data_IF_602750588605
#
_entry.id   IF_602750588605
#
_cell.length_a   1.000
_cell.length_b   1.000
_cell.length_c   1.000
_cell.angle_alpha   90.00
_cell.angle_beta   90.00
_cell.angle_gamma   90.00
#
_symmetry.space_group_name_H-M   'P 1'
#
loop_
_entity.id
_entity.type
_entity.pdbx_description
1 polymer ?
#
# COMPACT_ATOMS: atom_id res chain seq x y z
N UNK A 1 -13.51 -5.48 6.83
CA UNK A 1 -13.63 -4.34 6.49
C UNK A 1 -12.57 -3.82 6.00
N UNK A 2 -12.68 -3.03 4.76
CA UNK A 2 -11.02 -2.50 4.18
C UNK A 2 -12.04 -0.96 3.36
N UNK A 3 -11.30 0.00 3.30
CA UNK A 3 -11.55 1.59 2.74
C UNK A 3 -10.50 1.40 1.88
N UNK A 4 -10.43 1.78 0.65
CA UNK A 4 -9.75 2.25 -0.33
C UNK A 4 -9.85 3.40 -0.92
N UNK A 5 -8.85 4.25 -1.58
CA UNK A 5 -9.07 5.37 -1.72
C UNK A 5 -8.60 5.31 -3.44
N UNK A 6 -9.69 5.82 -4.06
CA UNK A 6 -9.33 6.15 -5.55
C UNK A 6 -9.97 6.98 -5.76
N UNK A 7 -10.05 8.05 -5.29
CA UNK A 7 -10.68 9.17 -6.05
C UNK A 7 -9.94 10.70 -6.23
N UNK A 8 -10.31 11.32 -7.14
CA UNK A 8 -10.01 12.26 -7.41
C UNK A 8 -8.96 12.94 -6.51
N UNK A 9 -7.77 13.79 -6.45
CA UNK A 9 -7.12 14.91 -5.78
C UNK A 9 -7.99 15.77 -5.13
N UNK A 10 -8.35 15.83 -3.63
CA UNK A 10 -9.42 16.37 -3.04
C UNK A 10 -10.63 16.58 -3.87
N UNK A 11 -11.83 17.69 -3.78
CA UNK A 11 -12.72 18.66 -4.24
C UNK A 11 -12.79 18.80 -5.61
N UNK A 12 -12.93 18.38 -6.82
CA UNK A 12 -12.66 18.57 -7.84
C UNK A 12 -11.76 18.94 -8.56
N UNK A 13 -10.39 18.22 -8.15
CA UNK A 13 -9.66 18.25 -8.28
C UNK A 13 -8.90 19.79 -8.04
N UNK A 14 -8.98 20.08 -6.93
CA UNK A 14 -8.15 20.95 -6.31
C UNK A 14 -7.78 20.71 -5.17
N UNK A 15 -7.12 19.69 -4.64
CA UNK A 15 -5.81 18.95 -3.95
C UNK A 15 -6.36 19.89 -2.66
N UNK A 16 -6.89 20.03 -2.32
CA UNK A 16 -7.67 20.77 -0.90
C UNK A 16 -7.73 19.79 -0.16
N UNK A 17 -6.97 19.84 0.84
CA UNK A 17 -6.73 18.77 1.88
C UNK A 17 -6.43 17.61 1.87
N UNK A 18 -6.07 17.42 0.27
CA UNK A 18 -5.66 15.93 -0.29
C UNK A 18 -4.49 15.60 0.28
N UNK A 19 -4.14 14.21 -0.16
CA UNK A 19 -2.98 13.76 0.14
C UNK A 19 -2.32 12.68 -0.79
N UNK A 20 -0.87 12.61 -0.72
CA UNK A 20 -0.64 11.35 -1.54
C UNK A 20 -0.96 10.30 -1.56
N UNK A 21 -2.10 9.81 -1.31
CA UNK A 21 -2.83 8.58 -0.92
C UNK A 21 -3.72 7.67 -1.70
N UNK A 22 -3.37 8.07 -3.07
CA UNK A 22 -4.29 7.39 -4.28
C UNK A 22 -4.19 5.53 -4.25
N UNK A 23 -5.04 4.93 -4.25
CA UNK A 23 -4.58 3.18 -3.99
C UNK A 23 -4.15 2.94 -2.52
N UNK A 24 -4.24 3.96 -1.93
CA UNK A 24 -4.18 3.49 -0.37
C UNK A 24 -5.39 3.04 0.34
N UNK A 25 -4.86 2.22 1.18
CA UNK A 25 -6.64 1.66 2.07
C UNK A 25 -5.90 1.28 3.34
N UNK A 26 -7.16 1.17 4.25
CA UNK A 26 -7.14 0.69 5.56
C UNK A 26 -7.65 -0.64 5.96
N UNK A 27 -7.25 -1.65 6.47
CA UNK A 27 -7.89 -2.80 6.87
C UNK A 27 -8.55 -3.24 8.69
N UNK A 28 -9.68 -3.12 8.74
CA UNK A 28 -9.89 -3.62 9.82
C UNK A 28 -10.43 -4.91 9.54
N UNK A 29 -10.17 -6.38 10.49
CA UNK A 29 -10.01 -7.23 11.17
C UNK A 29 -11.37 -7.30 12.10
N UNK A 30 -11.76 -8.29 12.34
CA UNK A 30 -13.47 -8.00 13.63
C UNK A 30 -13.75 -6.20 14.18
N UNK A 31 -13.22 -6.02 15.27
CA UNK A 31 -13.35 -5.01 15.61
C UNK A 31 -11.39 -4.08 16.15
N UNK A 32 -10.61 -4.75 15.23
CA UNK A 32 -9.37 -4.34 15.34
C UNK A 32 -8.43 -3.54 14.08
N UNK A 33 -8.55 -2.59 14.23
CA UNK A 33 -7.60 -1.90 12.93
C UNK A 33 -6.39 -2.31 13.23
N UNK A 34 -5.76 -2.58 11.41
CA UNK A 34 -4.72 -3.12 11.66
C UNK A 34 -3.98 -2.04 10.76
N UNK A 35 -3.92 -2.12 9.72
CA UNK A 35 -3.46 -1.31 8.61
C UNK A 35 -4.30 0.24 8.31
N UNK A 36 -3.77 1.30 8.70
CA UNK A 36 -4.17 2.55 8.84
C UNK A 36 -3.83 3.81 8.11
N UNK A 37 -4.48 4.68 7.45
CA UNK A 37 -3.98 6.12 7.51
C UNK A 37 -3.50 6.87 8.28
N UNK A 38 -2.17 7.16 8.28
CA UNK A 38 -1.71 8.09 9.54
C UNK A 38 -1.91 9.26 10.40
N UNK A 39 -2.94 10.04 9.05
CA UNK A 39 -3.75 10.90 9.37
C UNK A 39 -3.27 12.07 9.32
N UNK A 40 -2.91 13.28 9.87
CA UNK A 40 -2.58 14.55 9.12
C UNK A 40 -1.84 15.92 10.16
N UNK A 41 -1.94 14.85 11.48
CA UNK A 41 -1.28 15.62 12.05
C UNK A 41 -1.59 17.64 12.43
N UNK A 42 -0.85 18.17 11.49
CA UNK A 42 -1.06 19.47 11.83
C UNK A 42 -1.43 20.04 10.41
N UNK A 43 -2.66 21.55 10.32
CA UNK A 43 -2.62 21.96 8.94
C UNK A 43 -1.67 23.44 8.98
N UNK A 44 -1.81 24.13 9.88
CA UNK A 44 -0.97 25.58 9.80
C UNK A 44 0.43 25.64 10.62
N UNK A 45 0.41 24.87 11.59
CA UNK A 45 1.65 25.10 12.33
C UNK A 45 2.95 24.54 12.05
N UNK A 46 3.26 23.78 10.88
CA UNK A 46 4.55 23.38 10.90
C UNK A 46 4.33 22.72 9.19
N UNK A 47 4.76 23.60 8.29
CA UNK A 47 4.61 22.97 6.85
C UNK A 47 5.22 21.82 6.53
N UNK A 48 6.66 21.23 6.60
CA UNK A 48 7.22 19.66 7.50
C UNK A 48 6.81 19.11 7.78
N UNK A 49 5.71 19.05 8.99
CA UNK A 49 5.45 18.09 9.66
C UNK A 49 3.79 17.57 8.50
N UNK A 50 3.52 18.80 7.85
CA UNK A 50 1.86 18.68 6.83
C UNK A 50 2.74 18.07 5.87
N UNK A 51 3.62 18.52 5.06
CA UNK A 51 3.71 17.76 4.11
C UNK A 51 4.82 16.16 4.06
N UNK A 52 4.81 16.15 5.51
CA UNK A 52 5.50 14.67 5.35
C UNK A 52 4.06 13.72 5.71
N UNK A 53 2.96 14.00 6.32
CA UNK A 53 1.82 13.39 6.27
C UNK A 53 1.28 12.91 5.20
N UNK A 54 1.01 14.21 4.30
CA UNK A 54 0.08 13.75 3.10
C UNK A 54 1.14 13.53 1.50
N UNK A 55 2.88 13.20 2.15
CA UNK A 55 3.47 12.28 1.02
C UNK A 55 3.45 10.98 0.94
N UNK A 56 3.38 10.66 -0.15
CA UNK A 56 3.09 9.15 -0.72
C UNK A 56 3.56 8.36 0.64
N UNK A 57 4.95 8.47 1.05
CA UNK A 57 5.69 7.45 1.95
C UNK A 57 4.62 7.15 2.80
N UNK A 58 3.67 8.27 3.58
CA UNK A 58 2.97 8.06 4.65
C UNK A 58 1.49 7.70 4.80
N UNK A 59 1.41 7.09 2.98
CA UNK A 59 -0.04 6.03 3.20
C UNK A 59 0.61 4.71 2.29
N UNK A 60 -0.75 4.02 2.53
CA UNK A 60 -0.31 2.45 2.12
C UNK A 60 -0.66 2.15 0.56
N UNK A 61 0.13 2.81 -0.35
CA UNK A 61 0.57 2.56 -1.37
C UNK A 61 1.95 2.34 -1.70
N UNK A 62 2.26 2.51 -3.35
CA UNK A 62 3.62 2.27 -3.86
C UNK A 62 4.42 3.46 -4.03
N UNK A 63 5.39 3.89 -3.70
CA UNK A 63 6.36 4.98 -4.41
C UNK A 63 7.33 4.21 -4.84
N UNK A 64 7.28 5.22 -6.15
CA UNK A 64 8.86 4.55 -7.10
C UNK A 64 10.11 6.22 -6.92
N UNK A 65 10.96 5.49 -6.94
CA UNK A 65 12.01 6.37 -6.66
C UNK A 65 12.11 7.62 -5.93
N UNK A 66 11.11 7.72 -4.79
CA UNK A 66 10.64 8.68 -3.96
C UNK A 66 9.91 9.59 -4.66
N UNK A 67 9.49 9.45 -5.92
CA UNK A 67 8.49 10.50 -6.42
C UNK A 67 7.07 10.28 -5.46
N UNK A 68 6.53 11.66 -5.37
CA UNK A 68 5.61 11.78 -5.14
C UNK A 68 4.05 11.52 -6.03
N UNK A 69 2.84 11.30 -5.33
CA UNK A 69 2.24 10.54 -6.76
C UNK A 69 1.56 12.28 -7.21
N UNK A 70 1.77 13.70 -6.28
CA UNK A 70 1.65 14.76 -6.83
C UNK A 70 2.02 15.65 -6.58
N UNK A 71 2.94 16.44 -7.21
CA UNK A 71 3.87 17.30 -6.71
C UNK A 71 3.15 17.98 -5.43
N UNK A 72 3.97 18.49 -4.39
CA UNK A 72 3.12 18.98 -3.10
C UNK A 72 4.50 20.19 -2.76
N UNK A 73 3.22 21.67 -2.97
CA UNK A 73 4.09 23.05 -3.16
C UNK A 73 4.43 22.93 -1.49
N UNK A 74 5.46 23.27 -1.35
CA UNK A 74 6.49 23.67 -0.13
C UNK A 74 5.82 24.25 0.67
N UNK A 75 5.02 25.34 0.65
CA UNK A 75 4.40 26.29 1.49
C UNK A 75 3.14 26.16 1.51
N UNK A 76 2.33 25.76 0.66
CA UNK A 76 0.97 25.80 0.54
C UNK A 76 0.64 24.40 1.35
N UNK A 77 -0.09 24.75 2.89
CA UNK A 77 -0.36 23.58 2.86
C UNK A 77 -1.77 23.46 2.98
N UNK A 78 -2.68 23.74 2.21
CA UNK A 78 -3.49 23.30 2.36
C UNK A 78 -4.07 22.70 0.44
N UNK A 79 -3.25 23.19 -0.21
CA UNK A 79 -3.33 22.92 -1.39
C UNK A 79 -2.07 21.55 -2.21
N UNK A 80 -2.51 20.76 -3.00
CA UNK A 80 -2.04 19.73 -3.25
C UNK A 80 -1.46 20.10 -5.37
N UNK A 81 -1.23 19.69 -5.95
CA UNK A 81 -1.31 19.54 -7.32
C UNK A 81 -2.16 18.42 -7.85
N UNK A 82 -2.41 18.73 -8.87
CA UNK A 82 -3.38 17.28 -9.64
C UNK A 82 -2.97 17.00 -10.43
N UNK A 83 -1.57 16.31 -10.43
CA UNK A 83 -1.08 16.11 -12.11
C UNK A 83 -1.23 14.30 -11.75
N UNK A 84 -2.10 13.58 -10.95
CA UNK A 84 -2.29 12.23 -11.09
C UNK A 84 -3.54 11.87 -12.16
N UNK A 85 -3.73 11.55 -13.17
CA UNK A 85 -5.03 10.91 -13.73
C UNK A 85 -5.31 9.48 -13.08
N UNK A 86 -6.53 9.37 -12.28
CA UNK A 86 -7.25 7.83 -12.16
C UNK A 86 -8.03 7.27 -12.50
N UNK A 87 -8.18 6.08 -13.32
CA UNK A 87 -9.25 5.24 -13.95
C UNK A 87 -9.22 4.01 -13.06
N UNK A 88 -10.86 3.97 -13.11
CA UNK A 88 -11.35 2.76 -12.20
C UNK A 88 -11.45 1.57 -12.94
N UNK A 89 -11.10 0.53 -13.16
CA UNK A 89 -11.63 -0.15 -14.19
C UNK A 89 -12.85 -1.08 -14.03
N UNK A 90 -12.75 -1.51 -12.66
CA UNK A 90 -13.85 -2.31 -12.55
C UNK A 90 -14.05 -2.21 -10.57
N UNK A 91 -15.44 -2.70 -10.24
CA UNK A 91 -15.87 -2.61 -9.01
C UNK A 91 -17.08 -3.94 -8.76
N UNK A 92 -16.15 -4.77 -8.62
CA UNK A 92 -17.90 -6.13 -9.01
C UNK A 92 -18.03 -6.92 -7.45
N UNK A 93 -18.96 -7.85 -7.48
CA UNK A 93 -19.06 -8.97 -6.64
C UNK A 93 -19.71 -10.06 -7.55
N UNK A 94 -18.92 -11.33 -6.99
CA UNK A 94 -19.67 -12.41 -7.08
C UNK A 94 -19.84 -13.28 -5.88
N UNK A 95 -20.56 -14.65 -5.70
CA UNK A 95 -20.71 -15.39 -4.90
C UNK A 95 -19.67 -15.81 -3.75
N UNK A 96 -18.51 -15.78 -4.31
CA UNK A 96 -16.87 -16.22 -3.41
C UNK A 96 -16.47 -15.02 -3.54
N UNK A 97 -16.10 -13.99 -3.88
CA UNK A 97 -15.05 -12.82 -4.06
C UNK A 97 -15.80 -11.15 -4.17
N UNK A 98 -15.32 -10.40 -3.56
CA UNK A 98 -15.21 -9.09 -3.89
C UNK A 98 -14.10 -8.38 -4.70
N UNK A 99 -14.08 -8.08 -5.50
CA UNK A 99 -13.02 -7.48 -6.20
C UNK A 99 -13.24 -5.48 -6.51
N UNK A 100 -12.03 -5.20 -6.68
CA UNK A 100 -11.80 -3.57 -7.01
C UNK A 100 -10.57 -3.27 -7.75
N UNK A 101 -10.53 -2.88 -8.71
CA UNK A 101 -9.37 -2.48 -10.23
C UNK A 101 -9.39 -1.20 -10.38
N UNK A 102 -8.09 -0.25 -10.21
CA UNK A 102 -8.34 0.89 -10.20
C UNK A 102 -6.59 1.12 -10.48
N UNK A 103 -6.36 2.49 -11.17
CA UNK A 103 -4.50 2.75 -11.66
C UNK A 103 -4.40 4.18 -11.56
N UNK A 104 -3.66 4.44 -11.33
CA UNK A 104 -2.97 6.29 -12.11
C UNK A 104 -1.90 6.48 -12.50
N UNK A 105 -1.99 7.05 -13.44
CA UNK A 105 -0.48 7.73 -14.32
C UNK A 105 -0.42 9.20 -13.74
N UNK A 106 0.90 9.19 -13.26
CA UNK A 106 1.11 10.46 -12.88
C UNK A 106 2.53 11.01 -13.75
N UNK A 107 2.74 12.30 -13.91
CA UNK A 107 3.33 12.88 -15.05
C UNK A 107 5.12 12.86 -14.28
N UNK A 108 5.94 12.58 -14.24
CA UNK A 108 7.62 12.62 -14.11
C UNK A 108 8.28 13.90 -14.51
N UNK A 109 8.07 13.67 -16.29
CA UNK A 109 8.46 14.88 -16.87
C UNK A 109 7.84 14.50 -18.25
N UNK A 110 7.88 15.49 -19.54
CA UNK A 110 7.20 14.94 -20.60
C UNK A 110 7.22 13.63 -21.09
N UNK A 111 8.12 12.55 -21.24
CA UNK A 111 8.18 11.53 -21.45
C UNK A 111 8.51 10.18 -20.46
N UNK A 112 8.14 10.39 -19.13
CA UNK A 112 8.24 9.69 -18.41
C UNK A 112 6.99 9.96 -17.22
N UNK A 113 6.49 8.76 -17.18
CA UNK A 113 5.60 9.05 -15.72
C UNK A 113 5.26 7.96 -14.80
N UNK A 114 5.28 7.75 -13.69
CA UNK A 114 4.50 6.91 -12.65
C UNK A 114 3.43 6.51 -13.33
N UNK A 115 3.57 4.80 -12.97
CA UNK A 115 2.43 4.04 -13.04
C UNK A 115 1.99 3.17 -12.18
N UNK A 116 0.87 3.18 -11.62
CA UNK A 116 0.50 2.07 -10.35
C UNK A 116 -1.02 1.74 -11.01
N UNK A 117 -1.28 0.56 -10.98
CA UNK A 117 -2.30 -0.34 -10.77
C UNK A 117 -2.45 -1.21 -9.78
N UNK A 118 -3.43 -1.05 -8.89
CA UNK A 118 -3.96 -2.42 -8.05
C UNK A 118 -5.21 -2.96 -7.97
N UNK A 119 -5.08 -4.24 -7.95
CA UNK A 119 -6.25 -4.70 -7.35
C UNK A 119 -6.44 -5.88 -6.08
N UNK A 120 -7.84 -5.07 -5.48
CA UNK A 120 -8.16 -5.71 -4.36
C UNK A 120 -9.13 -6.83 -4.75
N UNK A 121 -8.66 -8.09 -4.19
CA UNK A 121 -9.30 -9.23 -3.95
C UNK A 121 -10.26 -10.07 -2.67
N UNK A 122 -11.16 -9.84 -1.82
CA UNK A 122 -11.71 -10.27 -0.96
C UNK A 122 -12.01 -11.64 -1.49
N UNK A 123 -11.43 -12.88 -0.91
CA UNK A 123 -12.32 -14.27 -1.08
C UNK A 123 -13.36 -14.32 0.66
N UNK A 124 -14.55 -14.93 0.23
CA UNK A 124 -15.10 -14.48 1.43
C UNK A 124 -15.05 -15.84 2.37
N UNK A 125 -14.83 -16.78 1.30
CA UNK A 125 -15.01 -18.50 2.16
C UNK A 125 -13.71 -18.30 2.84
N UNK A 126 -12.80 -17.86 2.74
CA UNK A 126 -11.31 -18.41 3.63
C UNK A 126 -11.15 -16.96 3.96
N UNK A 127 -11.88 -16.25 4.04
CA UNK A 127 -11.54 -14.81 4.49
C UNK A 127 -10.53 -14.14 4.64
N UNK A 128 -10.34 -13.96 3.23
CA UNK A 128 -8.30 -13.10 3.26
C UNK A 128 -8.55 -12.12 1.87
N UNK A 129 -7.92 -11.12 2.19
CA UNK A 129 -7.36 -10.13 0.33
C UNK A 129 -6.09 -10.86 0.32
N UNK A 130 -6.51 -10.21 -1.53
CA UNK A 130 -5.47 -10.36 -2.12
C UNK A 130 -5.35 -9.63 -2.93
N UNK A 131 -3.59 -8.26 -2.64
CA UNK A 131 -3.53 -7.23 -3.49
C UNK A 131 -2.85 -7.37 -4.36
N UNK A 132 -3.05 -7.33 -5.73
CA UNK A 132 -2.05 -7.50 -6.78
C UNK A 132 -1.51 -5.85 -7.51
N UNK A 133 -0.22 -5.71 -7.04
CA UNK A 133 0.35 -4.59 -7.76
C UNK A 133 0.81 -4.39 -9.11
N UNK A 134 1.12 -3.65 -9.80
CA UNK A 134 1.74 -3.19 -11.14
C UNK A 134 2.03 -2.02 -11.17
N UNK A 135 3.34 -1.56 -10.89
CA UNK A 135 3.96 -0.26 -10.93
C UNK A 135 5.39 -0.41 -10.99
N UNK A 136 5.75 1.02 -11.91
CA UNK A 136 7.09 1.13 -12.40
C UNK A 136 6.60 2.70 -13.20
N UNK A 137 7.54 2.77 -14.29
CA UNK A 137 6.94 3.70 -15.29
C UNK A 137 6.52 3.48 -16.50
N UNK A 138 6.30 4.45 -17.59
CA UNK A 138 5.69 4.24 -18.20
C UNK A 138 6.35 5.34 -19.32
N UNK A 139 7.09 4.97 -20.46
CA UNK A 139 8.42 6.20 -20.96
C UNK A 139 9.49 5.96 -20.64
N UNK A 140 10.75 6.59 -21.14
CA UNK A 140 11.77 6.70 -20.64
C UNK A 140 12.67 6.16 -21.29
N UNK A 141 14.09 5.64 -20.44
CA UNK A 141 14.65 4.56 -20.44
C UNK A 141 14.26 2.94 -20.09
N UNK A 142 13.99 1.93 -21.41
CA UNK A 142 13.54 1.03 -20.60
C UNK A 142 14.55 -0.12 -19.72
N UNK A 143 16.19 0.36 -19.41
CA UNK A 143 17.02 -0.02 -19.04
C UNK A 143 17.22 0.57 -17.80
N UNK A 144 16.42 1.41 -17.27
CA UNK A 144 17.28 2.24 -15.77
C UNK A 144 15.92 1.71 -14.84
N UNK A 145 16.84 1.00 -13.78
CA UNK A 145 16.46 0.42 -12.58
C UNK A 145 15.40 2.27 -11.91
N UNK A 146 14.58 1.29 -11.24
CA UNK A 146 13.99 1.73 -10.54
C UNK A 146 13.63 1.35 -9.16
N UNK A 147 13.36 1.86 -8.09
CA UNK A 147 12.87 1.40 -6.47
C UNK A 147 11.41 1.70 -6.29
N UNK A 148 11.20 -0.07 -6.37
CA UNK A 148 9.66 0.14 -6.05
C UNK A 148 9.37 0.33 -4.56
N UNK A 149 8.70 0.48 -3.57
CA UNK A 149 8.90 0.81 -2.20
C UNK A 149 7.27 0.44 -2.20
N UNK A 150 6.40 -0.02 -1.02
CA UNK A 150 5.25 -0.10 -0.92
C UNK A 150 5.52 -0.25 0.71
N UNK A 151 4.25 0.32 1.08
CA UNK A 151 4.38 0.77 2.28
C UNK A 151 2.77 0.28 3.10
N UNK A 152 3.29 -0.46 4.04
CA UNK A 152 1.95 -0.69 5.13
C UNK A 152 2.03 0.11 6.74
N UNK A 153 1.08 1.06 6.89
CA UNK A 153 1.08 1.90 7.86
C UNK A 153 0.46 1.21 8.94
N UNK A 154 1.13 0.73 10.50
CA UNK A 154 0.07 -0.23 11.53
C UNK A 154 -0.18 1.01 12.39
N UNK A 155 -1.44 0.30 13.16
CA UNK A 155 -1.10 1.18 14.38
C UNK A 155 -0.26 0.83 15.76
N UNK A 156 -0.38 1.74 16.85
CA UNK A 156 1.04 1.42 17.54
C UNK A 156 0.96 -0.15 18.12
N UNK A 157 1.29 -1.39 17.35
CA UNK A 157 0.98 -2.69 17.57
C UNK A 157 2.54 -3.91 17.42
N UNK A 158 2.51 -4.92 18.11
CA UNK A 158 3.65 -5.37 18.19
C UNK A 158 3.46 -5.71 16.72
N UNK A 159 4.35 -6.05 16.01
CA UNK A 159 4.84 -6.65 14.57
C UNK A 159 6.07 -7.69 14.02
N UNK A 160 6.14 -8.62 14.24
CA UNK A 160 6.99 -9.52 13.84
C UNK A 160 7.73 -9.65 12.29
N UNK A 161 8.81 -9.75 11.72
CA UNK A 161 8.89 -10.22 10.22
C UNK A 161 10.03 -11.37 10.33
N UNK A 162 9.54 -12.45 9.54
CA UNK A 162 10.51 -13.51 9.61
C UNK A 162 10.29 -13.70 8.02
N UNK A 163 11.57 -13.63 7.02
CA UNK A 163 11.88 -13.49 6.26
C UNK A 163 11.10 -12.34 5.73
N UNK A 164 10.16 -12.86 4.60
CA UNK A 164 9.39 -11.49 4.03
C UNK A 164 7.90 -11.76 4.68
N UNK A 165 7.13 -12.58 5.76
CA UNK A 165 6.49 -12.31 5.98
C UNK A 165 6.51 -11.73 7.31
N UNK A 166 5.38 -11.06 7.67
CA UNK A 166 5.11 -10.16 8.46
C UNK A 166 3.75 -10.40 9.44
N UNK A 167 3.63 -10.66 10.41
CA UNK A 167 2.86 -11.12 11.57
C UNK A 167 2.79 -9.78 12.84
N UNK A 168 1.17 -9.64 13.08
CA UNK A 168 1.04 -9.21 14.25
C UNK A 168 1.31 -10.28 15.23
N UNK A 169 1.00 -9.50 16.41
CA UNK A 169 1.91 -10.56 17.85
C UNK A 169 0.51 -10.49 18.98
N UNK A 170 -1.17 -10.28 18.87
CA UNK A 170 -1.55 -10.27 19.69
C UNK A 170 -1.71 -11.73 20.59
N UNK A 171 -2.57 -11.49 21.75
CA UNK A 171 -2.50 -13.28 22.71
C UNK A 171 -3.98 -13.15 22.39
N UNK A 172 -4.66 -12.35 22.54
CA UNK A 172 -6.33 -12.36 22.22
C UNK A 172 -6.46 -11.53 21.22
N UNK A 173 -7.57 -12.43 20.43
CA UNK A 173 -8.74 -11.82 19.46
C UNK A 173 -7.47 -12.07 18.06
N UNK A 174 -8.22 -11.22 17.16
CA UNK A 174 -7.40 -11.57 15.46
C UNK A 174 -6.25 -10.67 15.48
N UNK A 175 -5.20 -11.67 14.56
CA UNK A 175 -3.82 -11.24 14.23
C UNK A 175 -3.98 -11.15 12.81
N UNK A 176 -3.12 -9.96 12.20
CA UNK A 176 -2.95 -9.96 10.69
C UNK A 176 -1.58 -10.28 10.09
N UNK A 177 -1.20 -11.26 8.95
CA UNK A 177 -0.20 -11.82 8.03
C UNK A 177 0.08 -10.88 7.60
N UNK A 178 0.70 -10.69 7.08
CA UNK A 178 1.33 -9.98 5.27
C UNK A 178 2.58 -10.47 4.39
N UNK A 179 2.00 -11.30 3.66
CA UNK A 179 2.91 -12.12 2.54
C UNK A 179 2.47 -12.13 1.54
N UNK A 180 3.95 -11.60 0.92
CA UNK A 180 4.20 -11.05 -0.25
C UNK A 180 4.52 -12.46 -1.00
N UNK A 181 3.74 -12.72 -2.22
CA UNK A 181 4.05 -13.66 -3.56
C UNK A 181 4.65 -13.44 -4.29
N UNK A 182 5.93 -13.67 -4.40
CA UNK A 182 6.60 -13.24 -5.40
C UNK A 182 7.30 -13.91 -6.53
N UNK A 183 6.17 -14.18 -7.65
CA UNK A 183 7.10 -15.23 -8.17
C UNK A 183 8.26 -14.67 -8.87
N UNK A 184 9.50 -15.53 -8.62
CA UNK A 184 10.83 -16.09 -9.76
C UNK A 184 9.89 -15.72 -10.90
N UNK A 185 9.85 -14.71 -11.83
CA UNK A 185 9.10 -14.81 -13.54
C UNK A 185 10.67 -14.51 -13.81
N UNK A 186 11.27 -15.72 -14.76
CA UNK A 186 11.73 -16.30 -15.62
C UNK A 186 12.38 -15.42 -16.31
N UNK A 187 13.59 -14.82 -15.95
CA UNK A 187 14.20 -13.97 -17.10
C UNK A 187 14.41 -12.85 -16.20
N UNK A 188 15.93 -12.64 -16.12
CA UNK A 188 16.94 -11.58 -15.91
C UNK A 188 16.75 -10.39 -14.96
N UNK A 189 17.43 -10.13 -14.23
CA UNK A 189 17.76 -9.02 -13.92
C UNK A 189 16.70 -7.86 -12.44
N UNK A 190 16.29 -9.57 -11.68
CA UNK A 190 15.48 -8.89 -10.30
C UNK A 190 16.11 -9.18 -9.07
N UNK A 191 16.56 -7.73 -8.58
CA UNK A 191 16.88 -8.61 -7.50
C UNK A 191 15.75 -8.06 -6.49
N UNK A 192 16.48 -9.58 -5.73
CA UNK A 192 15.30 -9.81 -4.48
C UNK A 192 14.09 -8.98 -4.09
N UNK A 193 13.01 -9.33 -3.76
CA UNK A 193 12.05 -8.23 -2.45
C UNK A 193 13.37 -8.28 -0.97
N UNK A 194 13.01 -6.78 -0.67
CA UNK A 194 13.65 -6.82 0.96
C UNK A 194 12.75 -6.03 1.53
N UNK A 195 12.36 -6.55 3.61
CA UNK A 195 11.41 -6.44 3.74
C UNK A 195 11.83 -5.68 5.07
N UNK A 196 11.34 -4.75 5.61
CA UNK A 196 12.23 -4.09 6.64
C UNK A 196 10.96 -3.67 7.77
N UNK A 197 10.81 -3.91 9.29
CA UNK A 197 10.11 -3.01 9.81
C UNK A 197 10.63 -1.77 10.39
N UNK A 198 10.22 -0.68 9.99
CA UNK A 198 10.39 1.00 10.31
C UNK A 198 9.45 1.37 11.37
N UNK A 199 9.63 2.51 12.09
CA UNK A 199 9.04 3.47 12.68
C UNK A 199 8.51 4.38 11.90
N UNK A 200 7.35 5.02 12.06
CA UNK A 200 6.53 6.04 11.38
C UNK A 200 5.84 6.32 12.58
N UNK A 201 5.19 7.36 12.30
CA UNK A 201 4.38 8.45 12.79
C UNK A 201 2.67 7.95 12.76
N UNK A 202 1.92 8.06 13.46
CA UNK A 202 0.46 8.06 13.68
C UNK A 202 0.03 9.33 14.12
N UNK A 203 -1.40 10.16 13.72
CA UNK A 203 -1.87 11.30 14.39
C UNK A 203 -3.53 10.67 14.38
N UNK A 204 -3.94 10.23 15.62
CA UNK A 204 -4.96 9.66 15.61
C UNK A 204 -6.27 11.48 15.83
N UNK A 205 -5.84 12.49 16.31
CA UNK A 205 -6.17 14.06 16.31
C UNK A 205 -5.69 14.79 15.99
N UNK A 206 -5.90 16.00 15.48
CA UNK A 206 -5.31 17.26 15.57
C UNK A 206 -3.99 17.82 16.44
N UNK A 207 -2.60 17.79 16.30
CA UNK A 207 -1.90 18.15 17.09
C UNK A 207 -0.86 17.16 18.26
N UNK A 208 -1.24 16.00 17.67
CA UNK A 208 -1.06 14.45 18.66
C UNK A 208 -0.86 13.68 17.68
N UNK A 209 0.96 13.31 18.22
CA UNK A 209 1.40 12.19 17.22
C UNK A 209 1.83 11.11 18.11
N UNK A 210 1.82 10.13 17.89
CA UNK A 210 2.08 8.81 18.44
C UNK A 210 3.60 7.54 17.42
N UNK A 211 4.16 7.05 17.68
CA UNK A 211 5.25 6.11 16.97
C UNK A 211 4.03 4.55 16.72
N UNK A 212 4.40 4.18 15.54
CA UNK A 212 3.92 3.05 14.87
C UNK A 212 4.49 2.47 14.02
N UNK A 213 4.77 0.88 13.63
CA UNK A 213 5.15 0.54 12.63
C UNK A 213 4.52 0.73 11.31
N UNK A 214 5.93 0.70 10.57
CA UNK A 214 5.83 0.53 9.01
C UNK A 214 6.42 -0.48 8.59
N UNK A 215 5.53 -1.42 8.17
CA UNK A 215 6.24 -2.41 6.75
C UNK A 215 6.18 -2.13 5.74
N UNK A 216 7.70 -2.26 5.15
CA UNK A 216 7.94 -1.74 3.94
C UNK A 216 8.73 -3.17 2.91
N UNK A 217 8.14 -3.39 1.88
CA UNK A 217 8.79 -4.11 0.80
C UNK A 217 9.28 -3.33 0.13
N UNK A 218 10.90 -3.75 -0.32
CA UNK A 218 11.15 -3.09 -1.83
C UNK A 218 11.78 -3.79 -2.58
N UNK A 219 12.04 -3.38 -4.04
CA UNK A 219 12.14 -4.07 -5.11
C UNK A 219 12.89 -3.21 -6.04
N UNK A 220 14.05 -3.18 -6.93
CA UNK A 220 14.40 -2.90 -7.81
C UNK A 220 13.80 -3.39 -8.86
N UNK A 221 13.88 -2.54 -10.33
CA UNK A 221 13.13 -2.64 -11.32
C UNK A 221 13.56 -2.27 -12.64
N UNK A 222 13.62 -2.52 -13.79
CA UNK A 222 13.54 -1.69 -15.00
C UNK A 222 12.35 -1.94 -15.84
N UNK A 223 11.48 -2.77 -15.26
CA UNK A 223 10.06 -2.65 -15.88
C UNK A 223 9.16 -2.79 -14.84
N UNK A 224 7.57 -2.44 -15.25
CA UNK A 224 6.46 -2.45 -14.31
C UNK A 224 6.47 -4.05 -13.45
N UNK A 225 6.89 -3.38 -12.30
CA UNK A 225 6.71 -5.11 -11.62
C UNK A 225 5.35 -5.69 -10.96
N UNK A 226 5.02 -6.80 -10.93
CA UNK A 226 4.25 -7.37 -10.67
C UNK A 226 4.41 -7.96 -8.74
N UNK A 227 3.62 -7.31 -7.92
CA UNK A 227 3.66 -8.18 -6.73
C UNK A 227 2.21 -8.31 -6.17
N UNK A 228 1.94 -9.43 -5.61
CA UNK A 228 0.54 -9.96 -5.07
C UNK A 228 1.12 -10.10 -3.63
N UNK A 229 0.06 -9.31 -3.05
CA UNK A 229 1.05 -9.79 -1.00
C UNK A 229 -0.89 -10.03 -0.55
N UNK A 230 -0.90 -11.34 0.05
CA UNK A 230 -1.99 -11.62 0.50
C UNK A 230 -1.88 -11.40 2.18
N UNK A 231 -3.11 -10.31 2.66
CA UNK A 231 -3.31 -9.82 4.00
C UNK A 231 -4.28 -11.47 4.67
N UNK A 232 -3.78 -12.07 6.04
CA UNK A 232 -4.51 -12.98 5.92
C UNK A 232 -4.42 -13.03 7.63
N UNK A 233 -5.87 -12.99 8.02
CA UNK A 233 -6.40 -12.11 9.33
C UNK A 233 -6.23 -14.33 9.89
N UNK A 234 -5.78 -14.66 11.06
CA UNK A 234 -5.87 -15.37 12.42
C UNK A 234 -5.73 -15.25 13.47
N UNK A 235 -5.86 -16.25 14.42
CA UNK A 235 -5.81 -16.04 15.72
C UNK A 235 -4.81 -16.79 16.69
N UNK A 236 -3.93 -17.80 15.92
CA UNK A 236 -3.33 -18.43 16.90
C UNK A 236 -2.05 -18.69 15.46
N UNK A 237 -0.71 -19.26 16.05
CA UNK A 237 -0.08 -20.02 15.31
C UNK A 237 -0.16 -20.94 14.55
N UNK A 238 -0.86 -22.21 15.41
CA UNK A 238 -1.68 -23.28 14.28
C UNK A 238 -2.37 -23.05 13.52
N UNK A 239 -3.74 -22.16 13.63
CA UNK A 239 -4.25 -21.56 12.60
C UNK A 239 -3.16 -20.91 11.75
N UNK A 240 -2.46 -20.26 11.85
CA UNK A 240 -1.46 -19.49 10.85
C UNK A 240 -1.07 -20.53 9.63
N UNK A 241 -0.28 -21.54 10.18
CA UNK A 241 0.27 -22.11 9.32
C UNK A 241 -0.64 -23.31 8.43
N UNK A 242 -1.36 -23.44 9.39
CA UNK A 242 -2.46 -24.07 8.52
C UNK A 242 -3.18 -23.39 7.23
N UNK A 243 -4.11 -22.07 7.85
CA UNK A 243 -4.58 -21.22 6.55
C UNK A 243 -3.41 -20.83 5.99
N UNK A 244 -2.31 -20.19 5.80
CA UNK A 244 -1.33 -19.83 5.41
C UNK A 244 -0.91 -20.87 4.13
N UNK A 245 -0.63 -22.39 4.47
CA UNK A 245 -0.40 -23.08 3.71
C UNK A 245 -1.43 -23.01 2.43
N UNK A 246 -2.58 -23.11 3.10
CA UNK A 246 -4.09 -23.50 2.23
C UNK A 246 -3.95 -22.22 0.93
N UNK A 247 -3.74 -21.16 2.07
CA UNK A 247 -4.27 -19.70 0.87
C UNK A 247 -3.11 -19.97 -0.43
N UNK A 248 -1.92 -20.53 0.16
CA UNK A 248 -0.74 -20.44 -0.51
C UNK A 248 -0.76 -21.70 -1.83
N UNK A 249 -1.25 -22.23 -1.36
CA UNK A 249 -1.64 -23.11 -2.70
C UNK A 249 -2.37 -23.11 -3.73
N UNK A 250 -3.76 -22.78 -2.94
CA UNK A 250 -5.05 -22.00 -4.06
C UNK A 250 -3.96 -20.42 -5.22
N UNK A 251 -3.56 -19.58 -4.21
CA UNK A 251 -2.88 -18.43 -5.39
C UNK A 251 -1.45 -18.92 -5.94
N UNK A 252 -1.31 -20.10 -5.77
CA UNK A 252 0.03 -20.62 -7.22
C UNK A 252 -0.36 -21.53 -7.93
N UNK A 253 -2.06 -21.99 -7.93
CA UNK A 253 -2.69 -22.91 -9.18
C UNK A 253 -1.82 -24.41 -9.06
N UNK A 254 -1.48 -24.59 -7.33
CA UNK A 254 -1.32 -25.57 -7.37
C UNK A 254 -2.37 -26.78 -6.86
N UNK A 255 -3.75 -26.98 -7.63
CA UNK A 255 -4.74 -27.99 -7.69
C UNK A 255 -4.43 -29.35 -8.66
#
# INVERSE_FOLDING_TARGET
YMIIQAGENGSEGWGTHAHNDILSFELLVGQRAFIIDPGSYVYTGNYRDRNMYRGTAAHNTIQIDRHEINRIPEKDMFRMNNDASVTIHEWDSDGNRTWFDAEYVSPVSVVKKLYHRRKFEYFHDLDYWVISDSAGYVGGDEDELSNITMYFHFTNLCIELDGLVARTCFQDGPNLAVLPLYDDVVGDSHTGIDAIINTGWVSSRYGVQEKGPILQYSMLSNRQSIIKTILLPFHDRLEFDSRCSEVLHLQKGEL
#
